data_IF_672636192423
#
_entry.id   IF_672636192423
#
_cell.length_a   1.000
_cell.length_b   1.000
_cell.length_c   1.000
_cell.angle_alpha   90.00
_cell.angle_beta   90.00
_cell.angle_gamma   90.00
#
_symmetry.space_group_name_H-M   'P 1'
#
loop_
_entity.id
_entity.type
_entity.pdbx_description
1 polymer ?
#
# COMPACT_ATOMS: atom_id res chain seq x y z
N UNK A 1 -5.08 8.32 -7.97
CA UNK A 1 -5.67 7.62 -8.32
C UNK A 1 -5.11 6.27 -8.86
N UNK A 2 -4.58 6.03 -10.03
CA UNK A 2 -4.33 5.30 -10.76
C UNK A 2 -2.83 4.95 -9.73
N UNK A 3 -1.86 5.90 -9.52
CA UNK A 3 -0.30 5.72 -8.70
C UNK A 3 -0.76 4.71 -7.52
N UNK A 4 -1.79 5.59 -6.65
CA UNK A 4 -1.94 4.68 -5.48
C UNK A 4 -2.76 3.57 -5.50
N UNK A 5 -3.60 3.63 -6.65
CA UNK A 5 -3.92 2.23 -6.74
C UNK A 5 -3.01 0.75 -6.68
N UNK A 6 -2.08 1.37 -7.92
CA UNK A 6 -0.87 0.30 -7.59
C UNK A 6 0.36 -0.03 -6.45
N UNK A 7 0.39 1.21 -5.57
CA UNK A 7 0.63 1.00 -4.46
C UNK A 7 0.73 0.23 -3.64
N UNK A 8 -0.41 0.35 -3.49
CA UNK A 8 -1.79 -0.74 -2.78
C UNK A 8 -2.15 -2.33 -2.80
N UNK A 9 -1.92 -2.47 -4.22
CA UNK A 9 -1.89 -3.61 -4.63
C UNK A 9 -0.50 -4.82 -4.57
N UNK A 10 0.37 -3.35 -4.82
CA UNK A 10 1.67 -3.83 -4.40
C UNK A 10 1.98 -4.22 -2.94
N UNK A 11 1.77 -2.98 -1.68
CA UNK A 11 1.46 -3.63 -0.58
C UNK A 11 0.70 -4.34 0.01
N UNK A 12 -0.57 -4.67 -0.47
CA UNK A 12 -1.32 -6.33 -0.36
C UNK A 12 -0.96 -7.49 -0.69
N UNK A 13 0.35 -7.54 -1.48
CA UNK A 13 1.01 -8.73 -2.50
C UNK A 13 1.51 -9.15 -1.31
N UNK A 14 1.98 -10.61 -1.06
CA UNK A 14 2.70 -11.55 -0.28
C UNK A 14 4.23 -10.84 -0.17
N UNK A 15 4.77 -10.52 -1.56
CA UNK A 15 6.42 -10.17 -2.08
C UNK A 15 6.58 -8.66 -1.20
N UNK A 16 5.52 -8.14 -0.65
CA UNK A 16 5.84 -6.75 -0.07
C UNK A 16 6.22 -7.17 1.52
N UNK A 17 6.03 -8.22 1.67
CA UNK A 17 5.90 -8.85 3.09
C UNK A 17 5.62 -7.87 4.47
N UNK A 18 4.33 -6.70 4.20
CA UNK A 18 4.05 -6.06 5.21
C UNK A 18 2.40 -6.29 5.58
N UNK A 19 2.14 -6.06 6.65
CA UNK A 19 0.33 -5.99 6.85
C UNK A 19 0.13 -5.14 6.50
N UNK A 20 -0.92 -5.53 5.65
CA UNK A 20 -1.67 -3.90 5.29
C UNK A 20 -3.39 -4.85 4.74
N UNK A 21 -3.98 -3.25 5.48
CA UNK A 21 -5.53 -3.05 5.31
C UNK A 21 -5.95 -1.57 4.80
N UNK A 22 -7.31 -1.98 4.47
CA UNK A 22 -7.84 -0.54 3.64
C UNK A 22 -7.50 0.81 4.43
N UNK A 23 -7.83 0.61 6.39
CA UNK A 23 -8.81 1.92 7.20
C UNK A 23 -7.27 2.32 7.86
N UNK A 24 -5.90 0.90 8.12
CA UNK A 24 -5.07 1.22 8.95
C UNK A 24 -3.42 1.69 8.11
N UNK A 25 -3.75 1.09 6.83
CA UNK A 25 -2.89 1.39 5.60
C UNK A 25 -1.46 -0.18 5.98
N UNK A 26 -0.65 0.00 5.87
CA UNK A 26 0.62 -0.62 6.41
C UNK A 26 0.98 -0.39 7.52
N UNK A 27 0.60 -1.30 8.63
CA UNK A 27 0.87 -1.25 10.29
C UNK A 27 2.61 -1.15 10.24
N UNK A 28 3.19 -0.05 10.42
CA UNK A 28 4.77 0.15 10.30
C UNK A 28 4.74 0.67 12.06
N UNK A 29 5.56 -0.09 12.79
CA UNK A 29 5.94 -0.42 13.83
C UNK A 29 7.39 0.29 14.20
N UNK A 30 8.01 -0.03 15.73
CA UNK A 30 9.24 0.41 15.71
C UNK A 30 10.14 0.22 15.19
N UNK A 31 9.95 -1.50 15.17
CA UNK A 31 10.79 -2.98 14.96
C UNK A 31 11.00 -3.45 13.49
N UNK A 32 9.98 -2.58 12.68
CA UNK A 32 10.77 -2.55 11.11
C UNK A 32 10.05 -1.42 10.10
N UNK A 33 10.64 -0.48 11.72
CA UNK A 33 10.64 1.34 10.22
C UNK A 33 11.62 0.90 9.16
N UNK A 34 12.75 0.15 9.84
CA UNK A 34 13.72 0.61 8.71
C UNK A 34 13.44 -0.04 7.24
N UNK A 35 13.21 -1.85 7.55
CA UNK A 35 12.13 -2.19 6.36
C UNK A 35 11.25 -1.74 5.58
N UNK A 36 10.41 -0.73 6.11
CA UNK A 36 9.86 0.51 5.40
C UNK A 36 10.16 1.18 5.16
N UNK A 37 11.24 1.94 5.66
CA UNK A 37 12.23 2.82 4.64
C UNK A 37 13.07 2.05 3.60
N UNK A 38 13.20 0.82 3.71
CA UNK A 38 14.00 0.49 2.53
C UNK A 38 13.36 -0.07 1.21
N UNK A 39 11.77 -0.03 1.74
CA UNK A 39 10.54 -0.81 0.93
C UNK A 39 10.30 0.75 0.02
N UNK A 40 10.05 2.07 0.64
CA UNK A 40 9.80 3.09 -0.17
C UNK A 40 10.60 4.10 -0.80
N UNK A 41 12.17 3.44 -0.58
CA UNK A 41 13.26 3.83 -1.45
C UNK A 41 12.97 2.99 -3.09
N UNK A 42 12.41 1.96 -3.26
CA UNK A 42 12.23 1.23 -4.02
C UNK A 42 10.71 1.60 -5.12
N UNK A 43 9.57 2.00 -3.80
CA UNK A 43 8.39 1.50 -4.05
C UNK A 43 7.54 3.17 -3.34
N UNK A 44 8.42 4.50 -3.89
CA UNK A 44 8.10 5.90 -3.57
C UNK A 44 6.66 6.14 -3.11
N UNK A 45 5.69 5.79 -4.59
CA UNK A 45 4.20 5.89 -4.36
C UNK A 45 3.82 5.04 -2.98
N UNK A 46 4.33 4.18 -2.05
CA UNK A 46 3.67 3.72 -1.29
C UNK A 46 3.95 4.62 0.04
N UNK A 47 4.88 5.32 0.31
CA UNK A 47 5.05 5.90 1.54
C UNK A 47 3.96 6.96 1.67
N UNK A 48 2.93 7.58 1.15
CA UNK A 48 1.42 7.80 1.65
C UNK A 48 0.68 7.13 2.71
N UNK A 49 0.65 5.32 2.58
CA UNK A 49 0.22 4.91 3.59
C UNK A 49 1.10 3.88 4.65
N UNK A 50 2.03 4.51 5.49
CA UNK A 50 2.75 4.36 6.42
C UNK A 50 1.61 4.64 7.33
N UNK A 51 0.80 3.57 8.45
CA UNK A 51 -0.20 3.77 9.77
C UNK A 51 -1.00 4.65 9.25
N UNK A 52 -1.53 4.81 7.77
CA UNK A 52 -2.38 5.16 6.99
C UNK A 52 -3.21 4.85 5.95
N UNK A 53 -4.60 4.48 6.16
CA UNK A 53 -5.11 3.69 5.08
C UNK A 53 -5.67 4.59 3.87
N UNK A 54 -6.22 4.01 3.38
CA UNK A 54 -7.09 4.23 1.88
C UNK A 54 -8.42 3.29 1.95
N UNK A 55 -9.18 4.22 2.78
CA UNK A 55 -10.72 3.45 2.54
C UNK A 55 -11.57 3.62 1.45
N UNK A 56 -11.13 4.11 0.50
CA UNK A 56 -11.97 4.19 -0.95
C UNK A 56 -10.82 3.36 -2.11
N UNK A 57 -10.18 2.38 -1.34
CA UNK A 57 -9.41 1.51 -2.29
C UNK A 57 -10.54 0.65 -3.36
N UNK A 58 -11.33 -0.35 -2.41
CA UNK A 58 -13.07 -0.76 -2.86
C UNK A 58 -13.15 -0.28 -3.90
N UNK A 59 -13.78 1.29 -3.79
CA UNK A 59 -14.25 1.83 -4.75
C UNK A 59 -13.18 2.47 -6.19
N UNK A 60 -12.22 2.63 -6.04
CA UNK A 60 -11.31 2.61 -6.77
C UNK A 60 -11.27 0.89 -8.07
N UNK A 61 -11.06 -0.02 -7.31
CA UNK A 61 -10.71 -1.16 -7.76
C UNK A 61 -12.42 -1.38 -8.55
N UNK A 62 -13.69 -1.22 -8.15
CA UNK A 62 -14.63 -1.66 -9.04
C UNK A 62 -14.51 -0.24 -10.45
N UNK A 63 -13.64 0.45 -10.61
CA UNK A 63 -13.53 2.09 -11.55
C UNK A 63 -12.59 1.66 -12.26
N UNK A 64 -11.84 0.40 -12.38
CA UNK A 64 -10.58 0.49 -13.12
C UNK A 64 -11.33 -0.37 -13.86
N UNK A 65 -10.96 -0.54 -15.05
CA UNK A 65 -11.87 -1.51 -16.37
C UNK A 65 -10.62 -2.96 -15.75
N UNK A 66 -11.24 -3.41 -15.79
CA UNK A 66 -10.83 -5.07 -15.15
C UNK A 66 -9.66 -5.30 -15.43
N UNK A 67 -8.35 -5.56 -15.04
CA UNK A 67 -7.36 -6.14 -16.01
C UNK A 67 -7.62 -7.12 -16.82
N UNK A 68 -7.75 -7.29 -17.61
CA UNK A 68 -8.18 -8.51 -18.64
C UNK A 68 -6.55 -8.72 -19.01
#
# INVERSE_FOLDING_TARGET
>A
LKKSYYAITNLKSVASGFAYDNEHGAMILLDNADLWDWYVKAHKDAKPFRNSGFPHFASIELLLPSHG
#
